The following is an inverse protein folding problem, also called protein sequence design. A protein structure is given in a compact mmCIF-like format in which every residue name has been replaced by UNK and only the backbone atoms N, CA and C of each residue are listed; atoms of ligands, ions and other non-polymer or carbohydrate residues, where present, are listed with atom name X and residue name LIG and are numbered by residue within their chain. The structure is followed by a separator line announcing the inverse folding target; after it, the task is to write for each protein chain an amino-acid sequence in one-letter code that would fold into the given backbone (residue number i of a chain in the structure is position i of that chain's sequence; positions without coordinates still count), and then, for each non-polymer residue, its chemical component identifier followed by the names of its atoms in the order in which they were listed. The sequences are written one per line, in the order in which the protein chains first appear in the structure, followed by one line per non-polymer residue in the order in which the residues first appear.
data_IF_377756346137
#
_entry.id   IF_377756346137
#
_cell.length_a   1.000
_cell.length_b   1.000
_cell.length_c   1.000
_cell.angle_alpha   90.00
_cell.angle_beta   90.00
_cell.angle_gamma   90.00
#
_symmetry.space_group_name_H-M   'P 1'
#
loop_
_entity.id
_entity.type
_entity.pdbx_description
1 polymer ?
#
# COMPACT_ATOMS: atom_id res chain seq x y z
N UNK A 1 41.06 -60.87 -4.11
CA UNK A 1 40.52 -60.07 -4.77
C UNK A 1 39.89 -59.04 -4.31
N UNK A 2 40.08 -57.42 -4.53
CA UNK A 2 40.21 -56.61 -4.30
C UNK A 2 39.24 -55.89 -5.11
N UNK A 3 37.88 -55.07 -5.16
CA UNK A 3 36.82 -54.55 -5.87
C UNK A 3 36.88 -53.27 -4.20
N UNK A 4 37.16 -52.06 -5.58
CA UNK A 4 37.85 -50.44 -4.97
C UNK A 4 36.59 -49.99 -5.14
N UNK A 5 35.32 -49.84 -4.48
CA UNK A 5 34.58 -48.59 -4.52
C UNK A 5 35.28 -47.31 -4.47
N UNK A 6 35.00 -46.71 -5.51
CA UNK A 6 35.63 -45.52 -5.63
C UNK A 6 34.34 -44.54 -7.00
N UNK A 7 33.00 -45.00 -6.68
CA UNK A 7 32.14 -44.07 -7.95
C UNK A 7 31.36 -43.28 -6.70
N UNK A 8 31.29 -42.40 -5.95
CA UNK A 8 30.10 -41.91 -5.00
C UNK A 8 30.53 -40.54 -4.69
N UNK A 9 31.99 -40.17 -4.58
CA UNK A 9 32.63 -38.86 -4.35
C UNK A 9 32.30 -37.56 -4.72
N UNK A 10 32.30 -37.69 -6.20
CA UNK A 10 32.08 -36.87 -7.26
C UNK A 10 30.96 -36.17 -7.89
N UNK A 11 29.97 -37.08 -7.24
CA UNK A 11 28.41 -36.95 -7.94
C UNK A 11 28.08 -35.64 -6.85
N UNK A 12 28.15 -35.68 -5.47
CA UNK A 12 27.93 -35.58 -4.04
C UNK A 12 28.53 -33.64 -4.57
N UNK A 13 29.90 -33.65 -4.69
CA UNK A 13 30.56 -32.14 -4.77
C UNK A 13 29.85 -31.38 -5.94
N UNK A 14 29.24 -31.91 -6.84
CA UNK A 14 28.77 -31.13 -8.09
C UNK A 14 27.48 -30.55 -7.67
N UNK A 15 26.88 -31.58 -6.91
CA UNK A 15 25.38 -30.84 -6.59
C UNK A 15 25.17 -29.82 -5.41
N UNK A 16 26.51 -29.90 -4.41
CA UNK A 16 26.74 -29.10 -3.29
C UNK A 16 27.08 -27.74 -4.17
N UNK A 17 27.83 -27.56 -4.86
CA UNK A 17 28.65 -26.47 -5.92
C UNK A 17 27.51 -25.78 -6.66
N UNK A 18 26.41 -26.83 -7.30
CA UNK A 18 25.35 -26.00 -7.97
C UNK A 18 24.05 -25.36 -7.24
N UNK A 19 23.39 -26.09 -5.78
CA UNK A 19 22.81 -25.00 -4.85
C UNK A 19 23.89 -24.06 -4.19
N UNK A 20 24.91 -23.81 -4.27
CA UNK A 20 25.67 -22.49 -3.63
C UNK A 20 25.40 -21.69 -4.48
N UNK A 21 25.40 -21.70 -6.31
CA UNK A 21 25.23 -20.96 -7.33
C UNK A 21 23.74 -20.26 -7.13
N UNK A 22 22.76 -20.43 -6.56
CA UNK A 22 21.11 -19.78 -6.14
C UNK A 22 21.27 -18.54 -5.54
N UNK A 23 22.26 -18.50 -4.53
CA UNK A 23 21.90 -17.59 -3.43
C UNK A 23 22.50 -16.20 -4.48
N UNK A 24 22.01 -15.32 -5.57
CA UNK A 24 22.07 -14.60 -5.92
C UNK A 24 20.82 -13.67 -4.85
N UNK A 25 21.21 -12.79 -4.15
CA UNK A 25 20.33 -11.59 -3.74
C UNK A 25 19.91 -11.17 -5.02
N UNK A 26 18.93 -11.12 -5.43
CA UNK A 26 18.04 -10.05 -6.39
C UNK A 26 17.65 -9.21 -5.33
N UNK A 27 18.50 -8.01 -5.23
CA UNK A 27 18.04 -7.03 -4.76
C UNK A 27 16.77 -6.46 -5.93
N UNK A 28 16.15 -6.45 -5.92
CA UNK A 28 14.49 -5.41 -7.14
C UNK A 28 15.06 -4.41 -6.60
N UNK A 29 15.31 -3.97 -8.20
CA UNK A 29 15.33 -2.45 -8.11
C UNK A 29 13.97 -1.86 -8.06
N UNK A 30 14.53 -0.70 -7.21
CA UNK A 30 13.20 0.38 -6.64
C UNK A 30 12.21 0.52 -8.47
N UNK A 31 11.10 -0.15 -8.14
CA UNK A 31 9.84 0.19 -9.02
C UNK A 31 10.35 1.73 -9.53
N UNK A 32 10.06 2.22 -10.86
CA UNK A 32 10.09 3.57 -10.98
C UNK A 32 9.28 4.23 -10.41
N UNK A 33 10.06 4.97 -9.87
CA UNK A 33 8.64 6.33 -9.15
C UNK A 33 8.02 6.93 -10.05
N UNK A 34 6.84 7.00 -10.50
CA UNK A 34 5.62 7.63 -11.45
C UNK A 34 6.26 9.00 -11.51
N UNK A 35 7.04 9.32 -10.46
CA UNK A 35 6.81 10.59 -10.17
C UNK A 35 7.98 11.13 -10.97
N UNK A 36 8.64 12.60 -11.41
CA UNK A 36 9.47 13.09 -11.56
C UNK A 36 10.48 12.89 -10.48
N UNK A 37 11.87 12.97 -10.52
CA UNK A 37 13.25 13.10 -9.70
C UNK A 37 12.69 14.44 -8.60
N UNK A 38 13.17 14.89 -7.55
CA UNK A 38 13.37 15.69 -6.69
C UNK A 38 14.33 16.58 -7.25
N UNK A 39 13.88 18.45 -7.71
CA UNK A 39 15.06 18.84 -8.14
C UNK A 39 15.54 20.15 -7.09
N UNK A 40 16.89 20.60 -6.94
CA UNK A 40 17.32 21.18 -6.46
C UNK A 40 17.95 22.68 -6.84
N UNK A 41 17.59 23.58 -6.88
CA UNK A 41 17.92 24.55 -7.97
C UNK A 41 18.64 26.22 -7.42
N UNK A 42 19.55 26.31 -7.33
CA UNK A 42 20.22 27.59 -6.82
C UNK A 42 19.31 28.86 -7.10
N UNK A 43 18.95 29.82 -6.21
CA UNK A 43 18.20 30.96 -6.07
C UNK A 43 19.28 32.06 -6.93
N UNK A 44 20.41 32.30 -6.35
CA UNK A 44 21.13 33.31 -6.61
C UNK A 44 22.65 33.02 -6.76
N UNK A 45 23.11 33.18 -7.61
CA UNK A 45 24.97 33.41 -7.94
C UNK A 45 25.03 32.58 -8.05
N UNK A 46 26.54 32.19 -8.24
CA UNK A 46 27.37 30.23 -8.97
C UNK A 46 27.45 29.66 -7.64
N UNK A 47 26.43 29.47 -7.05
CA UNK A 47 26.85 28.53 -5.95
C UNK A 47 26.95 27.22 -6.46
N UNK A 48 28.23 26.69 -6.07
CA UNK A 48 28.10 25.00 -6.10
C UNK A 48 28.08 24.35 -5.00
N UNK A 49 26.82 23.63 -5.74
CA UNK A 49 26.40 22.15 -4.06
C UNK A 49 26.15 20.93 -5.09
N UNK A 50 26.25 20.00 -4.22
CA UNK A 50 26.06 18.42 -4.63
C UNK A 50 24.64 18.33 -4.24
N UNK A 51 24.01 17.26 -4.96
CA UNK A 51 22.87 17.13 -4.61
C UNK A 51 23.04 15.32 -4.87
N UNK A 52 22.80 14.74 -3.97
CA UNK A 52 22.57 13.19 -4.37
C UNK A 52 20.96 12.81 -3.81
N UNK A 53 20.68 11.77 -4.71
CA UNK A 53 18.84 11.17 -4.65
C UNK A 53 19.45 9.91 -3.99
N UNK A 54 18.46 9.92 -2.78
CA UNK A 54 18.07 8.70 -2.18
C UNK A 54 16.93 8.06 -1.97
N UNK A 55 16.50 7.05 -1.35
CA UNK A 55 15.28 6.53 -0.79
C UNK A 55 15.20 6.59 0.25
N UNK A 56 14.22 7.21 0.92
CA UNK A 56 13.78 7.76 2.20
C UNK A 56 13.89 7.00 2.93
N UNK A 57 13.97 5.50 2.79
CA UNK A 57 14.21 4.03 3.59
C UNK A 57 15.91 4.60 3.94
N UNK A 58 16.73 5.03 3.76
CA UNK A 58 17.56 5.55 3.98
C UNK A 58 18.08 6.92 4.53
N UNK A 59 17.06 7.32 4.94
CA UNK A 59 16.94 8.83 5.42
C UNK A 59 16.77 8.69 7.17
N UNK A 60 17.38 9.42 7.89
CA UNK A 60 17.53 9.71 9.42
C UNK A 60 16.08 9.64 9.88
N UNK A 61 15.81 9.11 10.83
CA UNK A 61 14.32 8.95 11.18
C UNK A 61 13.12 8.65 10.65
N UNK A 62 13.31 8.13 9.12
CA UNK A 62 12.71 7.35 8.53
C UNK A 62 11.71 5.97 9.47
N UNK A 63 10.77 5.78 9.50
CA UNK A 63 10.21 4.43 9.73
C UNK A 63 9.55 3.50 9.65
N UNK A 64 9.22 2.10 9.40
CA UNK A 64 7.93 1.67 8.61
C UNK A 64 6.41 1.59 10.07
N UNK A 65 5.93 2.04 8.99
CA UNK A 65 4.48 1.80 10.16
C UNK A 65 3.07 2.14 9.40
N UNK A 66 2.85 0.52 9.08
CA UNK A 66 1.24 0.00 8.10
C UNK A 66 1.63 -0.06 6.73
N UNK A 67 3.14 -0.72 6.50
CA UNK A 67 3.29 -0.43 5.10
C UNK A 67 3.99 0.84 4.32
N UNK A 68 3.57 2.08 5.51
CA UNK A 68 4.09 3.41 5.14
C UNK A 68 5.35 3.98 5.54
N UNK A 69 6.39 4.42 5.01
CA UNK A 69 7.40 5.50 5.62
C UNK A 69 7.03 6.49 6.62
N UNK A 70 7.04 6.51 7.42
CA UNK A 70 6.86 7.94 8.23
C UNK A 70 7.94 8.60 9.18
N UNK A 71 8.00 10.16 9.44
CA UNK A 71 9.10 10.26 9.41
C UNK A 71 8.74 10.61 11.28
N UNK A 72 9.90 10.43 12.18
CA UNK A 72 10.00 11.04 13.25
C UNK A 72 9.49 12.17 13.58
N UNK A 73 9.32 12.37 14.70
CA UNK A 73 8.45 13.91 14.69
C UNK A 73 7.17 14.10 15.17
N UNK A 74 6.33 12.95 14.36
CA UNK A 74 4.85 13.38 13.99
C UNK A 74 4.08 12.29 14.63
N UNK A 75 3.38 12.17 14.92
CA UNK A 75 2.07 10.92 15.28
C UNK A 75 1.63 10.12 14.21
N UNK A 76 1.80 8.86 14.83
CA UNK A 76 1.89 7.71 13.50
C UNK A 76 0.79 7.47 13.16
N UNK A 77 0.76 7.65 11.56
CA UNK A 77 -0.23 7.43 10.65
C UNK A 77 -0.80 8.73 9.71
N UNK A 78 -0.44 10.09 10.84
CA UNK A 78 -0.78 11.08 10.16
C UNK A 78 0.20 11.78 9.38
N UNK A 79 1.32 11.49 8.89
CA UNK A 79 2.36 12.00 7.73
C UNK A 79 3.18 10.46 7.46
N UNK A 80 3.61 11.02 6.07
CA UNK A 80 4.66 9.83 5.22
C UNK A 80 5.35 10.14 4.30
N UNK A 81 6.69 9.81 4.12
CA UNK A 81 7.41 10.76 3.08
C UNK A 81 6.50 10.12 1.72
N UNK A 82 7.33 10.67 0.68
CA UNK A 82 7.42 9.99 -0.52
C UNK A 82 8.43 9.08 -1.14
N UNK A 83 8.73 8.69 -1.72
CA UNK A 83 9.25 7.57 -2.10
C UNK A 83 10.83 8.02 -2.18
N UNK A 84 11.03 9.02 -2.51
CA UNK A 84 12.37 9.64 -2.82
C UNK A 84 12.54 10.98 -2.52
N UNK A 85 14.02 11.39 -1.18
CA UNK A 85 14.70 12.45 -0.96
C UNK A 85 15.57 12.82 -1.61
N UNK A 86 16.01 14.24 -1.24
CA UNK A 86 17.56 14.55 -1.47
C UNK A 86 18.49 15.08 -0.59
N UNK A 87 19.58 14.85 -0.68
CA UNK A 87 20.77 14.97 0.25
C UNK A 87 21.59 16.05 -0.79
N UNK A 88 21.77 17.49 0.14
CA UNK A 88 22.59 18.51 -0.31
C UNK A 88 23.42 18.55 0.85
N UNK A 89 25.07 18.94 -0.11
CA UNK A 89 26.26 18.77 0.34
C UNK A 89 27.18 20.34 -0.24
N UNK A 90 27.79 20.67 0.32
CA UNK A 90 29.03 22.20 -0.10
C UNK A 90 28.01 22.95 -0.21
N UNK A 91 26.79 23.29 -0.01
CA UNK A 91 26.23 24.58 0.58
C UNK A 91 27.22 25.18 1.54
N UNK A 92 27.98 26.51 1.60
CA UNK A 92 28.69 27.12 2.41
C UNK A 92 28.16 28.53 2.08
N UNK A 93 27.02 28.98 1.23
CA UNK A 93 26.34 30.10 1.33
C UNK A 93 25.50 30.31 0.30
N UNK A 94 24.86 31.03 0.83
CA UNK A 94 22.85 31.55 -0.15
C UNK A 94 21.76 30.48 0.18
N UNK A 95 20.84 30.71 -0.55
CA UNK A 95 19.75 30.01 -0.41
C UNK A 95 19.12 29.29 -2.38
N UNK A 96 18.68 28.12 -2.12
CA UNK A 96 18.45 26.84 -3.30
C UNK A 96 17.03 27.04 -2.57
N UNK A 97 16.32 26.15 -3.69
CA UNK A 97 15.05 25.89 -3.87
C UNK A 97 14.60 24.31 -4.07
N UNK A 98 14.14 23.15 -3.47
CA UNK A 98 14.05 22.13 -2.96
C UNK A 98 12.62 21.89 -3.64
N UNK A 99 12.43 21.36 -4.92
CA UNK A 99 10.98 21.05 -5.15
C UNK A 99 10.39 19.74 -5.48
N UNK A 100 9.66 18.89 -4.91
CA UNK A 100 9.30 17.85 -5.30
C UNK A 100 7.51 17.55 -5.70
N UNK A 101 7.64 16.83 -6.52
CA UNK A 101 6.68 16.44 -7.07
C UNK A 101 5.63 15.46 -6.61
N UNK A 102 4.68 15.31 -6.09
CA UNK A 102 3.77 14.70 -5.60
C UNK A 102 2.00 14.55 -6.36
N UNK A 103 1.66 13.78 -5.63
CA UNK A 103 0.06 13.67 -6.28
C UNK A 103 -0.99 13.48 -5.49
N UNK A 104 -2.13 13.94 -5.71
CA UNK A 104 -3.68 13.41 -4.65
C UNK A 104 -4.15 15.16 -4.18
N UNK A 105 -3.29 15.88 -4.51
CA UNK A 105 -3.40 17.55 -4.07
C UNK A 105 -5.24 17.93 -4.39
N UNK A 106 -5.63 17.00 -5.45
CA UNK A 106 -7.23 17.44 -5.81
C UNK A 106 -7.94 16.38 -5.02
N UNK A 107 -7.24 15.46 -4.01
CA UNK A 107 -7.95 14.33 -3.62
C UNK A 107 -7.65 14.76 -1.64
N UNK A 108 -7.32 16.15 -1.84
CA UNK A 108 -6.93 16.38 -0.49
C UNK A 108 -5.81 15.99 0.39
N UNK A 109 -5.12 15.53 -0.18
CA UNK A 109 -3.55 15.52 0.26
C UNK A 109 -2.23 16.74 0.06
N UNK A 110 -1.77 17.12 0.71
CA UNK A 110 -0.94 18.16 0.68
C UNK A 110 0.49 17.58 1.50
N UNK A 111 1.24 18.80 1.58
CA UNK A 111 2.61 18.08 2.44
C UNK A 111 3.52 19.20 2.48
N UNK A 112 4.57 19.29 3.00
CA UNK A 112 5.51 20.29 3.16
C UNK A 112 6.89 19.82 3.25
N UNK A 113 8.11 20.49 2.07
CA UNK A 113 9.44 19.54 2.72
C UNK A 113 9.68 19.91 3.85
N UNK A 114 10.33 18.51 4.33
CA UNK A 114 11.12 18.62 5.46
C UNK A 114 12.55 18.67 5.56
N UNK A 115 13.14 19.43 6.38
CA UNK A 115 14.25 18.60 6.91
C UNK A 115 14.99 18.52 7.91
N UNK A 116 16.16 16.99 7.67
CA UNK A 116 16.10 16.57 9.10
C UNK A 116 17.23 17.62 10.22
N UNK A 117 16.84 17.70 11.28
CA UNK A 117 17.57 18.56 12.05
C UNK A 117 18.81 17.83 13.03
N UNK A 118 18.71 16.42 13.15
CA UNK A 118 19.53 15.91 14.20
C UNK A 118 18.71 14.81 14.78
N UNK A 119 17.29 15.34 15.02
CA UNK A 119 16.54 14.69 16.13
C UNK A 119 15.70 14.46 15.40
N UNK A 120 14.40 15.29 15.13
CA UNK A 120 13.81 15.38 13.65
C UNK A 120 13.16 15.92 12.58
N UNK A 121 12.35 15.88 11.84
CA UNK A 121 12.12 16.26 10.74
C UNK A 121 10.97 17.52 10.97
N UNK A 122 12.05 18.75 10.06
CA UNK A 122 11.29 20.11 10.91
C UNK A 122 10.66 20.29 9.29
N UNK A 123 9.48 20.65 9.47
CA UNK A 123 8.68 21.17 8.36
C UNK A 123 9.33 22.81 7.67
N UNK A 124 9.48 23.01 6.26
CA UNK A 124 10.10 24.49 5.74
C UNK A 124 8.47 25.03 5.27
N UNK A 125 8.55 26.36 5.27
CA UNK A 125 7.52 26.94 4.55
C UNK A 125 7.58 26.45 3.16
N UNK A 126 6.64 25.82 2.45
CA UNK A 126 6.91 25.30 1.25
C UNK A 126 5.24 25.91 0.12
N UNK A 127 5.49 26.19 -0.78
CA UNK A 127 4.55 26.72 -1.56
C UNK A 127 4.46 25.40 -3.00
N UNK A 128 2.83 25.15 -3.02
CA UNK A 128 2.67 23.78 -3.60
C UNK A 128 1.94 25.28 -5.07
N UNK A 129 1.95 24.38 -5.81
CA UNK A 129 1.82 24.93 -7.86
C UNK A 129 0.89 23.23 -8.31
N UNK A 130 -0.03 23.41 -8.31
CA UNK A 130 -0.61 23.09 -8.93
C UNK A 130 -0.38 22.84 -10.74
N UNK A 131 -0.10 21.84 -11.21
CA UNK A 131 0.31 21.82 -12.67
C UNK A 131 -0.35 21.69 -13.63
N UNK A 132 -0.75 22.46 -14.49
CA UNK A 132 -1.68 22.82 -15.33
C UNK A 132 -1.60 21.57 -16.40
N UNK A 133 -2.82 20.55 -16.86
CA UNK A 133 -2.94 19.29 -17.55
C UNK A 133 -2.09 17.88 -16.95
N UNK A 134 -1.78 17.79 -15.89
CA UNK A 134 -0.90 16.94 -14.88
C UNK A 134 -1.53 16.81 -13.66
N UNK A 135 -2.05 15.05 -13.64
CA UNK A 135 -2.69 14.95 -11.64
C UNK A 135 -1.43 15.25 -10.52
N UNK A 136 0.20 15.51 -10.87
CA UNK A 136 0.92 15.93 -10.00
C UNK A 136 0.88 17.58 -10.13
N UNK A 137 1.12 17.81 -8.49
CA UNK A 137 1.35 19.20 -7.82
C UNK A 137 3.10 19.16 -7.83
N UNK A 138 3.36 20.36 -7.53
CA UNK A 138 4.95 20.64 -7.41
C UNK A 138 5.10 21.10 -5.95
N UNK A 139 5.49 20.75 -4.85
CA UNK A 139 6.20 21.46 -3.47
C UNK A 139 7.46 21.77 -3.42
N UNK A 140 7.84 23.26 -3.43
CA UNK A 140 8.59 23.97 -3.34
C UNK A 140 9.16 24.58 -2.18
N UNK A 141 10.24 24.09 -1.32
CA UNK A 141 10.60 25.29 -0.20
C UNK A 141 11.94 25.82 -0.16
N UNK A 142 12.21 26.91 0.26
CA UNK A 142 13.80 27.79 0.49
C UNK A 142 14.36 26.62 1.18
N UNK A 143 16.13 26.28 0.73
CA UNK A 143 16.96 25.76 1.45
C UNK A 143 17.88 26.50 1.68
N UNK A 144 18.79 26.70 2.75
CA UNK A 144 19.51 27.60 3.64
C UNK A 144 21.28 26.99 3.52
N UNK A 145 21.16 25.28 3.28
CA UNK A 145 22.46 24.68 3.53
C UNK A 145 22.58 23.21 3.48
N UNK A 146 23.03 22.68 3.79
CA UNK A 146 23.64 20.89 3.68
C UNK A 146 22.94 20.10 4.17
N UNK A 147 22.29 19.00 4.34
CA UNK A 147 21.31 18.07 5.13
C UNK A 147 20.54 17.02 4.06
N UNK A 148 19.56 16.64 4.99
CA UNK A 148 18.43 15.77 4.01
C UNK A 148 17.15 16.34 3.97
N UNK A 149 16.43 16.45 2.59
CA UNK A 149 15.33 16.79 2.49
C UNK A 149 14.50 16.35 1.46
N UNK A 150 13.42 15.86 2.19
CA UNK A 150 12.35 15.13 1.82
C UNK A 150 10.55 15.37 2.00
N UNK A 151 10.03 15.20 0.53
CA UNK A 151 8.82 15.70 0.71
C UNK A 151 7.75 14.94 2.26
N UNK A 152 7.25 15.51 2.59
CA UNK A 152 6.43 14.96 4.03
C UNK A 152 4.63 14.98 3.98
N UNK A 153 4.29 14.07 3.09
CA UNK A 153 3.06 14.43 2.64
C UNK A 153 2.17 14.06 3.90
N UNK A 154 0.56 14.90 4.09
CA UNK A 154 -0.12 14.50 5.14
C UNK A 154 -1.52 15.03 4.27
N UNK A 155 -2.56 14.88 5.26
CA UNK A 155 -4.46 15.33 4.90
C UNK A 155 -4.09 16.67 5.24
N UNK A 156 -4.21 17.53 4.18
CA UNK A 156 -4.32 19.05 4.11
C UNK A 156 -5.43 19.60 4.00
N UNK A 157 -6.77 18.74 3.26
CA UNK A 157 -8.00 19.10 3.18
C UNK A 157 -8.92 17.81 3.05
N UNK A 158 -9.26 17.23 4.55
CA UNK A 158 -10.13 16.54 4.92
C UNK A 158 -11.43 16.53 4.09
N UNK A 159 -11.78 17.36 3.91
CA UNK A 159 -13.16 17.64 3.25
C UNK A 159 -12.87 17.11 1.95
N UNK A 160 -11.87 16.96 0.79
CA UNK A 160 -11.12 17.12 -0.76
C UNK A 160 -10.71 15.74 -0.45
N UNK A 161 -10.93 14.97 0.82
CA UNK A 161 -10.83 13.50 0.66
C UNK A 161 -11.85 12.50 -0.15
N UNK A 162 -11.87 11.82 -0.72
CA UNK A 162 -12.92 10.86 -1.23
C UNK A 162 -14.09 10.39 0.20
N UNK A 163 -14.98 11.23 0.11
CA UNK A 163 -15.58 11.32 1.16
C UNK A 163 -16.56 9.73 1.19
N UNK A 164 -15.92 8.72 1.46
CA UNK A 164 -16.50 7.63 1.65
C UNK A 164 -17.65 7.12 0.91
N UNK A 165 -18.21 5.90 0.22
CA UNK A 165 -19.66 5.60 -0.05
C UNK A 165 -20.52 6.09 1.15
N UNK A 166 -21.80 6.25 1.33
CA UNK A 166 -21.85 6.05 2.33
C UNK A 166 -22.44 4.72 3.07
N UNK A 167 -22.60 4.36 4.64
CA UNK A 167 -22.69 2.93 4.64
C UNK A 167 -24.01 2.76 4.65
N UNK A 168 -24.68 1.73 3.65
CA UNK A 168 -25.75 1.40 3.20
C UNK A 168 -26.58 0.50 4.20
N UNK A 169 -27.82 0.29 4.24
CA UNK A 169 -28.81 -0.42 4.81
C UNK A 169 -29.17 -1.56 3.68
N UNK A 170 -28.33 -2.86 4.49
CA UNK A 170 -28.39 -3.64 3.60
C UNK A 170 -28.84 -5.12 4.65
N UNK A 171 -29.84 -6.10 4.18
CA UNK A 171 -30.32 -7.30 5.22
C UNK A 171 -29.48 -8.43 4.26
N UNK A 172 -28.44 -9.12 4.63
CA UNK A 172 -28.21 -10.30 4.08
C UNK A 172 -28.69 -11.63 4.38
N UNK A 173 -29.51 -11.97 3.77
CA UNK A 173 -30.10 -13.31 3.76
C UNK A 173 -29.87 -14.73 4.41
N UNK A 174 -28.52 -14.83 3.67
CA UNK A 174 -27.70 -16.00 4.36
C UNK A 174 -26.21 -15.83 3.68
N UNK A 175 -25.49 -16.79 3.70
CA UNK A 175 -24.53 -17.70 3.63
C UNK A 175 -24.61 -18.89 3.39
N UNK A 176 -25.06 -19.22 2.11
CA UNK A 176 -25.26 -20.60 2.19
C UNK A 176 -23.64 -21.78 1.57
N UNK A 177 -23.52 -22.62 2.83
CA UNK A 177 -22.42 -23.55 2.68
C UNK A 177 -23.02 -24.61 1.38
N UNK A 178 -22.47 -24.48 0.24
CA UNK A 178 -22.63 -25.27 -0.86
C UNK A 178 -22.15 -26.66 -0.70
N UNK A 179 -21.12 -26.84 0.25
CA UNK A 179 -20.10 -28.04 0.56
C UNK A 179 -19.05 -27.63 1.13
N UNK A 180 -18.53 -29.01 2.02
CA UNK A 180 -16.96 -29.64 2.51
C UNK A 180 -16.74 -30.69 1.95
N UNK A 181 -15.68 -30.40 0.79
CA UNK A 181 -14.71 -31.11 0.42
C UNK A 181 -13.97 -32.37 1.69
N UNK A 182 -13.39 -33.43 0.99
CA UNK A 182 -12.83 -34.23 1.78
C UNK A 182 -11.58 -33.97 2.72
N UNK A 183 -11.44 -32.39 2.39
CA UNK A 183 -10.16 -31.70 3.13
C UNK A 183 -10.70 -30.66 4.00
N UNK A 184 -12.21 -30.25 4.39
CA UNK A 184 -12.59 -29.18 5.45
C UNK A 184 -12.45 -27.86 4.49
N UNK A 185 -12.82 -28.08 3.34
CA UNK A 185 -12.91 -26.31 2.74
C UNK A 185 -14.24 -26.11 2.43
N UNK A 186 -14.58 -25.17 2.74
CA UNK A 186 -16.39 -24.66 2.46
C UNK A 186 -16.13 -23.85 1.64
N UNK A 187 -17.29 -23.99 0.27
CA UNK A 187 -17.76 -23.17 -0.46
C UNK A 187 -19.07 -22.56 -0.06
N UNK A 188 -18.79 -21.26 -0.50
CA UNK A 188 -20.03 -20.13 -0.14
C UNK A 188 -20.96 -19.74 -0.81
N UNK A 189 -21.91 -19.54 -0.95
CA UNK A 189 -22.99 -18.62 -1.63
C UNK A 189 -23.32 -17.23 -0.94
N UNK A 190 -23.64 -16.21 -1.51
CA UNK A 190 -24.09 -14.90 -0.76
C UNK A 190 -25.75 -14.37 -1.31
N UNK A 191 -26.54 -14.57 -0.41
CA UNK A 191 -27.80 -14.08 -0.89
C UNK A 191 -28.31 -12.66 -0.14
N UNK A 192 -28.66 -11.53 -0.66
CA UNK A 192 -29.17 -10.19 0.06
C UNK A 192 -29.71 -9.18 -0.59
N UNK A 193 -30.31 -8.31 0.29
CA UNK A 193 -31.29 -7.81 -0.33
C UNK A 193 -30.53 -6.05 0.17
N UNK A 194 -30.40 -5.22 -0.46
CA UNK A 194 -30.54 -3.59 -0.62
C UNK A 194 -31.63 -3.15 -0.95
N UNK A 195 -32.80 -2.78 -0.48
CA UNK A 195 -33.94 -2.33 -0.33
C UNK A 195 -34.13 -0.97 -1.65
N UNK A 196 -32.70 0.24 -0.49
CA UNK A 196 -33.11 1.15 -1.84
C UNK A 196 -31.97 1.35 -2.84
N UNK A 197 -31.49 -0.07 -3.05
CA UNK A 197 -30.53 -0.46 -4.40
C UNK A 197 -30.87 -1.11 -5.54
N UNK A 198 -31.99 -0.74 -6.71
CA UNK A 198 -32.64 -1.62 -6.94
C UNK A 198 -31.64 -1.37 -8.64
N UNK A 199 -31.75 -2.57 -9.23
CA UNK A 199 -31.14 -2.55 -10.81
C UNK A 199 -29.80 -2.11 -10.79
N UNK A 200 -29.00 -1.98 -9.70
CA UNK A 200 -27.42 -1.92 -9.51
C UNK A 200 -26.39 -2.24 -9.30
N UNK A 201 -25.55 -2.11 -9.87
CA UNK A 201 -24.11 -2.89 -9.63
C UNK A 201 -23.47 -3.16 -8.35
N UNK A 202 -23.61 -4.68 -7.49
CA UNK A 202 -23.01 -4.68 -6.49
C UNK A 202 -21.97 -5.32 -6.25
N UNK A 203 -21.26 -4.79 -6.14
CA UNK A 203 -19.21 -5.89 -5.89
C UNK A 203 -19.21 -6.18 -4.86
N UNK A 204 -19.07 -7.50 -4.56
CA UNK A 204 -18.11 -7.67 -2.77
C UNK A 204 -16.39 -8.23 -3.26
N UNK A 205 -15.54 -7.67 -1.57
CA UNK A 205 -14.37 -7.68 -2.05
C UNK A 205 -14.49 -8.36 -0.78
N UNK A 206 -13.52 -9.77 -0.73
CA UNK A 206 -13.08 -10.15 0.70
C UNK A 206 -12.33 -9.56 1.20
N UNK A 207 -11.85 -8.95 1.90
CA UNK A 207 -10.86 -8.32 2.70
C UNK A 207 -10.28 -9.24 3.52
N UNK A 208 -8.96 -10.17 2.98
CA UNK A 208 -8.31 -10.74 3.84
C UNK A 208 -7.50 -10.34 4.84
N UNK A 209 -7.43 -10.79 6.42
CA UNK A 209 -6.47 -10.13 7.42
C UNK A 209 -5.45 -10.93 7.07
N UNK A 210 -5.15 -11.88 6.86
CA UNK A 210 -3.86 -12.35 6.50
C UNK A 210 -3.95 -13.83 6.53
N UNK A 211 -4.85 -14.37 5.79
CA UNK A 211 -5.03 -16.15 5.88
C UNK A 211 -4.96 -16.70 4.17
N UNK A 212 -5.66 -17.69 4.24
CA UNK A 212 -5.49 -18.92 3.10
C UNK A 212 -6.49 -18.51 2.13
N UNK A 213 -7.72 -17.91 2.04
CA UNK A 213 -8.44 -17.55 1.59
C UNK A 213 -8.05 -17.85 -0.22
N UNK A 214 -8.79 -18.35 -0.33
CA UNK A 214 -8.31 -18.92 -2.26
C UNK A 214 -9.71 -18.78 -3.05
N UNK A 215 -9.41 -18.67 -3.89
CA UNK A 215 -11.32 -18.50 -5.08
C UNK A 215 -11.51 -16.89 -5.62
N UNK A 216 -12.43 -16.62 -5.80
CA UNK A 216 -13.22 -15.73 -6.30
C UNK A 216 -13.13 -14.64 -5.06
N UNK A 217 -12.04 -13.93 -4.59
CA UNK A 217 -12.01 -12.56 -3.79
C UNK A 217 -13.19 -11.80 -3.85
N UNK A 218 -13.12 -11.76 -5.26
CA UNK A 218 -14.21 -10.13 -5.87
C UNK A 218 -15.11 -10.56 -6.77
N UNK A 219 -16.25 -10.38 -6.87
CA UNK A 219 -17.33 -10.31 -7.87
C UNK A 219 -18.41 -9.54 -8.13
N UNK A 220 -19.09 -9.26 -9.00
CA UNK A 220 -19.93 -8.18 -9.21
C UNK A 220 -21.26 -8.78 -9.89
N UNK A 221 -22.76 -8.86 -9.24
CA UNK A 221 -24.16 -8.94 -9.66
C UNK A 221 -24.82 -7.81 -10.28
N UNK A 222 -25.81 -7.64 -10.42
CA UNK A 222 -27.12 -6.84 -10.58
C UNK A 222 -27.92 -6.94 -9.89
N UNK A 223 -27.94 -5.75 -8.90
CA UNK A 223 -29.42 -5.98 -8.06
C UNK A 223 -30.79 -5.96 -8.75
N UNK A 224 -32.02 -6.91 -8.55
CA UNK A 224 -33.26 -6.77 -8.94
C UNK A 224 -33.95 -5.79 -9.19
N UNK A 225 -35.01 -5.59 -9.40
CA UNK A 225 -36.14 -4.40 -9.37
C UNK A 225 -36.52 -3.94 -7.69
N UNK A 226 -35.88 -5.05 -6.55
CA UNK A 226 -36.67 -5.44 -5.61
C UNK A 226 -35.32 -4.92 -4.69
N UNK A 227 -34.29 -5.04 -5.10
CA UNK A 227 -33.03 -5.37 -4.25
C UNK A 227 -32.36 -6.00 -4.42
N UNK A 228 -32.69 -7.26 -4.73
CA UNK A 228 -31.99 -8.63 -4.56
C UNK A 228 -31.21 -8.76 -5.18
N UNK A 229 -29.87 -9.62 -4.27
CA UNK A 229 -28.44 -9.92 -5.20
C UNK A 229 -28.12 -10.89 -4.98
N UNK A 230 -27.90 -12.04 -5.68
CA UNK A 230 -27.12 -13.28 -5.60
C UNK A 230 -25.98 -13.47 -6.28
N UNK A 231 -24.87 -13.83 -4.91
CA UNK A 231 -23.82 -13.88 -5.78
C UNK A 231 -23.56 -15.57 -5.98
N UNK A 232 -24.37 -15.95 -6.55
CA UNK A 232 -24.36 -17.72 -7.43
C UNK A 232 -23.54 -17.73 -8.55
N UNK A 233 -22.55 -18.84 -8.50
CA UNK A 233 -21.54 -19.15 -9.27
C UNK A 233 -20.48 -18.41 -8.84
N UNK A 234 -19.86 -17.41 -7.92
CA UNK A 234 -18.87 -16.80 -7.35
C UNK A 234 -18.79 -18.12 -6.44
N UNK A 235 -17.32 -18.78 -5.83
CA UNK A 235 -16.63 -19.30 -5.02
C UNK A 235 -15.76 -19.05 -4.28
N UNK A 236 -15.42 -19.26 -3.13
CA UNK A 236 -14.41 -18.60 -2.09
C UNK A 236 -14.09 -19.89 -1.34
N UNK A 237 -12.97 -20.27 -1.01
CA UNK A 237 -12.27 -21.21 -0.01
C UNK A 237 -11.77 -20.54 1.25
N UNK A 238 -12.36 -21.07 2.35
CA UNK A 238 -11.81 -20.95 3.77
C UNK A 238 -11.43 -21.98 4.36
N UNK A 239 -10.27 -21.43 5.62
CA UNK A 239 -9.83 -22.48 6.15
C UNK A 239 -10.92 -23.01 7.16
N UNK A 240 -11.13 -23.92 7.74
CA UNK A 240 -12.00 -24.68 9.05
C UNK A 240 -12.51 -23.26 10.09
N UNK A 241 -11.41 -22.79 10.43
CA UNK A 241 -11.80 -21.15 11.25
C UNK A 241 -11.09 -20.36 10.00
N UNK A 242 -11.66 -19.01 10.21
CA UNK A 242 -11.70 -17.97 9.75
C UNK A 242 -12.14 -16.62 9.94
N UNK A 243 -11.53 -15.67 9.82
CA UNK A 243 -12.22 -14.17 9.78
C UNK A 243 -11.64 -13.45 8.84
N UNK A 244 -13.09 -12.78 8.25
CA UNK A 244 -12.46 -11.74 7.20
C UNK A 244 -13.67 -10.69 6.91
N UNK A 245 -13.34 -9.86 6.64
CA UNK A 245 -14.24 -8.67 6.11
C UNK A 245 -15.24 -9.13 4.79
N UNK A 246 -16.22 -8.97 4.72
CA UNK A 246 -16.79 -9.05 3.36
C UNK A 246 -16.96 -7.67 2.88
N UNK A 247 -16.74 -6.43 2.20
CA UNK A 247 -16.73 -5.31 1.61
C UNK A 247 -17.80 -5.29 0.48
N UNK A 248 -19.15 -4.84 0.79
CA UNK A 248 -19.68 -4.71 -0.57
C UNK A 248 -20.15 -3.54 -0.52
N UNK A 249 -20.07 -3.11 -1.88
CA UNK A 249 -19.56 -2.11 -2.51
C UNK A 249 -21.11 -2.14 -3.40
N UNK A 250 -21.96 -0.57 -3.52
CA UNK A 250 -22.66 -0.55 -5.06
C UNK A 250 -22.19 1.12 -5.48
N UNK A 251 -23.34 1.72 -6.65
CA UNK A 251 -22.79 3.16 -6.98
C UNK A 251 -22.43 4.41 -5.96
N UNK A 252 -23.64 3.68 -4.71
CA UNK A 252 -24.14 5.03 -3.90
C UNK A 252 -23.76 4.69 -2.68
N UNK A 253 -23.14 3.60 -2.30
CA UNK A 253 -23.22 3.20 -0.53
C UNK A 253 -22.17 2.31 -0.54
N UNK A 254 -21.65 1.86 0.35
CA UNK A 254 -20.86 0.62 0.83
C UNK A 254 -21.51 -0.09 2.37
N UNK A 255 -21.01 -1.73 2.38
CA UNK A 255 -21.82 -1.60 3.92
C UNK A 255 -20.19 -2.98 4.26
N UNK A 256 -20.09 -3.10 5.40
CA UNK A 256 -19.28 -4.16 5.57
C UNK A 256 -19.29 -5.07 6.82
N UNK A 257 -19.11 -6.19 6.78
CA UNK A 257 -19.33 -7.16 7.53
C UNK A 257 -18.05 -7.81 8.02
N UNK A 258 -17.69 -8.24 9.14
CA UNK A 258 -16.86 -8.97 9.64
C UNK A 258 -17.59 -10.61 9.58
N UNK A 259 -16.89 -11.22 9.65
CA UNK A 259 -17.45 -12.98 9.45
C UNK A 259 -16.71 -13.23 10.35
N UNK A 260 -16.56 -13.96 11.15
CA UNK A 260 -15.98 -14.85 12.18
C UNK A 260 -16.73 -16.35 12.25
N UNK A 261 -16.21 -17.23 12.08
CA UNK A 261 -16.00 -19.03 12.47
C UNK A 261 -14.95 -19.59 12.98
N UNK A 262 -15.60 -20.19 14.01
CA UNK A 262 -14.49 -21.03 14.88
C UNK A 262 -14.97 -22.53 14.91
N UNK A 263 -13.86 -23.29 14.81
CA UNK A 263 -14.88 -24.77 15.02
C UNK A 263 -14.79 -25.09 16.76
N UNK A 264 -15.72 -24.84 16.96
CA UNK A 264 -16.05 -25.16 18.53
C UNK A 264 -15.38 -27.06 18.65
N UNK A 265 -14.06 -27.31 19.07
CA UNK A 265 -13.98 -28.59 19.70
C UNK A 265 -14.69 -29.30 20.61
N UNK A 266 -15.65 -29.77 20.44
CA UNK A 266 -16.95 -30.24 21.09
C UNK A 266 -16.58 -31.75 20.68
N UNK A 267 -15.78 -32.48 20.95
CA UNK A 267 -15.53 -33.66 21.48
C UNK A 267 -14.43 -34.41 21.66
N UNK A 268 -13.43 -34.46 23.28
CA UNK A 268 -13.33 -35.97 23.99
C UNK A 268 -14.30 -36.67 24.22
#
# INVERSE_FOLDING_TARGET
MKKIIRASTFSILLAVVLQLSLLGSATAAPLPSSLPDPVVTPVSGDMEFTTELLPVQQFPGAQEYNQMLVPVGFPLGEAQFLDTGVVVSGMDSGTATACFYFTGAESGWGGKVGVWNGTKWVLLPTTITDLEESPNSLACAPITGNGYYAFIKYISSPEKLPTGKPWCQVTLLGFFQQGVDGGGTRYFDMLGVFPEITNSLVTYTIIDPGMSITGDLTGSVLSDATGNFSFSGYSWVVPESYTFILHLETSSCYVEYVRVHYVEDNEI
#
